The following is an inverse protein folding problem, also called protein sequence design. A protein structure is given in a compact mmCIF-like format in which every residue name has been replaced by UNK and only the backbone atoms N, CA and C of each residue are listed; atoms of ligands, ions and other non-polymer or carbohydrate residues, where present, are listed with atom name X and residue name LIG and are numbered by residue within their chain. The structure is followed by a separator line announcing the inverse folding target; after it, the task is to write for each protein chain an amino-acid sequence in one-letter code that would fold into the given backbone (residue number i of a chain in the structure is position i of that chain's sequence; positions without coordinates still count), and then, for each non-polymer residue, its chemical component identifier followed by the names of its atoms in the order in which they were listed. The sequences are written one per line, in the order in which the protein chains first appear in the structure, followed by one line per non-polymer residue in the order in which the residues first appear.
data_IF_769028711683
#
_entry.id   IF_769028711683
#
_cell.length_a   1.000
_cell.length_b   1.000
_cell.length_c   1.000
_cell.angle_alpha   90.00
_cell.angle_beta   90.00
_cell.angle_gamma   90.00
#
_symmetry.space_group_name_H-M   'P 1'
#
loop_
_entity.id
_entity.type
_entity.pdbx_description
1 polymer ?
#
# COMPACT_ATOMS: atom_id res chain seq x y z
N UNK A 1 4.30 -11.77 43.04
CA UNK A 1 4.24 -10.29 43.11
C UNK A 1 3.41 -10.63 41.63
N UNK A 2 1.99 -10.45 41.41
CA UNK A 2 1.36 -10.33 40.54
C UNK A 2 1.49 -10.41 39.78
N UNK A 3 1.28 -11.10 38.39
CA UNK A 3 0.89 -10.16 37.13
C UNK A 3 -0.56 -9.86 36.69
N UNK A 4 -0.92 -8.71 36.06
CA UNK A 4 -2.10 -8.33 35.60
C UNK A 4 -2.73 -9.59 34.21
N UNK A 5 -3.80 -9.95 34.46
CA UNK A 5 -3.89 -10.64 33.31
C UNK A 5 -5.04 -9.57 32.43
N UNK A 6 -5.01 -9.15 31.04
CA UNK A 6 -5.76 -8.38 30.77
C UNK A 6 -6.74 -9.00 29.28
N UNK A 7 -7.40 -9.09 29.94
CA UNK A 7 -8.77 -9.60 28.84
C UNK A 7 -9.48 -8.23 28.00
N UNK A 8 -10.11 -8.79 27.25
CA UNK A 8 -11.10 -7.35 25.91
C UNK A 8 -10.84 -7.07 25.09
N UNK A 9 -11.02 -8.25 23.83
CA UNK A 9 -12.03 -7.75 22.77
C UNK A 9 -11.35 -6.72 22.02
N UNK A 10 -11.10 -7.44 21.03
CA UNK A 10 -11.02 -6.84 19.51
C UNK A 10 -12.22 -6.58 18.80
N UNK A 11 -13.06 -5.71 18.75
CA UNK A 11 -13.93 -5.14 17.48
C UNK A 11 -12.92 -4.74 16.69
N UNK A 12 -13.70 -5.65 15.59
CA UNK A 12 -12.71 -5.05 13.72
C UNK A 12 -13.23 -3.91 13.66
N UNK A 13 -12.12 -3.06 13.92
CA UNK A 13 -12.33 -1.61 13.19
C UNK A 13 -12.89 -1.16 11.74
N UNK A 14 -14.12 -1.22 11.49
CA UNK A 14 -14.58 -0.40 10.29
C UNK A 14 -13.55 0.20 9.25
N UNK A 15 -12.82 -0.47 8.31
CA UNK A 15 -11.78 0.29 7.14
C UNK A 15 -12.28 0.91 6.11
N UNK A 16 -13.54 1.21 6.55
CA UNK A 16 -14.50 2.61 5.36
C UNK A 16 -14.60 4.05 6.01
N UNK A 17 -14.47 3.80 7.54
CA UNK A 17 -14.42 5.29 7.89
C UNK A 17 -13.01 6.23 7.70
N UNK A 18 -12.22 5.70 6.85
CA UNK A 18 -10.50 6.15 6.57
C UNK A 18 -11.05 7.37 5.10
N UNK A 19 -11.44 6.91 4.20
CA UNK A 19 -11.90 8.06 3.27
C UNK A 19 -12.11 9.69 3.48
N UNK A 20 -11.10 10.76 3.45
CA UNK A 20 -11.52 11.89 3.81
C UNK A 20 -12.76 12.68 2.88
N UNK A 21 -13.70 12.98 3.87
CA UNK A 21 -14.26 14.42 3.17
C UNK A 21 -13.54 15.53 3.47
N UNK A 22 -13.81 15.84 1.62
CA UNK A 22 -13.72 17.04 1.85
C UNK A 22 -13.60 18.38 2.74
N UNK A 23 -13.12 19.21 3.66
CA UNK A 23 -13.88 20.46 4.04
C UNK A 23 -14.83 21.12 2.87
N UNK A 24 -16.23 20.99 3.85
CA UNK A 24 -17.31 21.90 3.07
C UNK A 24 -17.16 23.40 2.91
N UNK A 25 -17.05 23.89 1.72
CA UNK A 25 -17.06 25.22 1.97
C UNK A 25 -18.56 25.58 1.45
N UNK A 26 -19.11 25.97 2.41
CA UNK A 26 -20.66 26.65 2.59
C UNK A 26 -21.12 27.57 1.81
N UNK A 27 -21.97 26.85 0.65
CA UNK A 27 -22.83 27.66 -0.19
C UNK A 27 -24.25 27.44 -0.23
N UNK A 28 -24.92 27.87 0.41
CA UNK A 28 -26.61 27.92 0.62
C UNK A 28 -27.39 28.20 -0.30
N UNK A 29 -27.81 26.99 -1.08
CA UNK A 29 -29.43 27.57 -1.88
C UNK A 29 -29.94 26.27 -1.36
N UNK A 30 -31.09 26.09 -1.26
CA UNK A 30 -32.67 25.37 -1.23
C UNK A 30 -32.88 25.12 -2.39
N UNK A 31 -33.23 23.79 -2.93
CA UNK A 31 -34.61 23.24 -3.40
C UNK A 31 -35.19 22.08 -3.64
N UNK A 32 -36.29 21.56 -3.11
CA UNK A 32 -36.94 20.54 -3.15
C UNK A 32 -37.03 20.22 -4.32
N UNK A 33 -36.94 18.21 -4.54
CA UNK A 33 -38.23 17.93 -5.34
C UNK A 33 -37.49 16.22 -5.18
N UNK A 34 -38.71 15.44 -4.83
CA UNK A 34 -38.85 14.08 -5.07
C UNK A 34 -38.51 13.45 -6.27
N UNK A 35 -38.39 11.92 -6.49
CA UNK A 35 -38.99 11.15 -7.19
C UNK A 35 -37.87 9.82 -6.72
N UNK A 36 -38.46 9.05 -7.34
CA UNK A 36 -38.40 7.27 -7.89
C UNK A 36 -36.96 6.06 -6.63
N UNK A 37 -37.69 5.64 -6.37
CA UNK A 37 -37.31 4.20 -5.52
C UNK A 37 -36.70 3.41 -6.80
N UNK A 38 -34.81 3.35 -6.89
CA UNK A 38 -34.42 2.43 -7.92
C UNK A 38 -34.08 0.75 -7.23
N UNK A 39 -34.30 -0.20 -7.92
CA UNK A 39 -34.27 -1.39 -7.70
C UNK A 39 -32.84 -2.01 -6.49
N UNK A 40 -33.36 -2.31 -5.36
CA UNK A 40 -31.99 -2.78 -4.68
C UNK A 40 -31.71 -4.08 -4.72
N UNK A 41 -30.64 -4.75 -5.73
CA UNK A 41 -30.26 -5.43 -6.33
C UNK A 41 -29.32 -5.30 -7.28
N UNK A 42 -28.14 -4.56 -7.51
CA UNK A 42 -26.58 -4.16 -8.69
C UNK A 42 -25.70 -3.57 -7.81
N UNK A 43 -25.52 -3.57 -6.76
CA UNK A 43 -24.55 -3.21 -6.65
C UNK A 43 -23.41 -4.26 -5.72
N UNK A 44 -23.10 -5.03 -6.62
CA UNK A 44 -22.01 -6.15 -6.12
C UNK A 44 -21.08 -4.90 -6.01
N UNK A 45 -20.14 -5.54 -4.90
CA UNK A 45 -18.98 -4.08 -4.41
C UNK A 45 -18.25 -4.46 -5.39
N UNK A 46 -17.98 -3.28 -6.29
CA UNK A 46 -16.83 -3.34 -7.03
C UNK A 46 -15.60 -3.52 -6.91
N UNK A 47 -15.10 -3.93 -5.37
CA UNK A 47 -14.08 -4.22 -5.05
C UNK A 47 -13.60 -5.78 -4.54
N UNK A 48 -13.89 -6.52 -5.03
CA UNK A 48 -14.26 -7.74 -5.52
C UNK A 48 -12.54 -8.49 -5.11
N UNK A 49 -11.58 -8.12 -5.35
CA UNK A 49 -10.31 -8.22 -4.89
C UNK A 49 -9.80 -8.05 -3.42
N UNK A 50 -10.10 -6.54 -3.45
CA UNK A 50 -9.53 -6.32 -2.00
C UNK A 50 -10.61 -6.66 -0.98
N UNK A 51 -11.86 -7.06 -0.94
CA UNK A 51 -12.65 -7.85 -0.10
C UNK A 51 -12.24 -9.40 0.01
N UNK A 52 -12.01 -10.09 -1.01
CA UNK A 52 -11.64 -11.56 -1.32
C UNK A 52 -10.36 -11.67 -0.35
N UNK A 53 -8.96 -10.37 -0.11
CA UNK A 53 -7.92 -10.44 0.13
C UNK A 53 -8.34 -10.47 1.48
N UNK A 54 -9.19 -9.34 2.08
CA UNK A 54 -9.60 -8.80 3.38
C UNK A 54 -10.20 -10.41 4.34
N UNK A 55 -11.05 -10.78 3.59
CA UNK A 55 -11.76 -12.27 3.70
C UNK A 55 -10.57 -13.38 4.10
N UNK A 56 -9.82 -13.85 2.87
CA UNK A 56 -9.01 -15.06 2.66
C UNK A 56 -7.68 -14.85 3.81
N UNK A 57 -7.09 -13.50 3.73
CA UNK A 57 -5.70 -12.99 4.36
C UNK A 57 -6.04 -12.00 5.53
N UNK A 58 -6.53 -12.31 6.75
CA UNK A 58 -7.07 -11.10 7.45
C UNK A 58 -5.90 -10.48 8.03
N UNK A 59 -4.41 -10.99 7.95
CA UNK A 59 -3.30 -10.76 7.91
C UNK A 59 -2.01 -11.12 7.02
N UNK A 60 -1.39 -9.97 6.75
CA UNK A 60 -0.66 -10.43 5.20
C UNK A 60 1.03 -9.45 5.87
N UNK A 61 1.42 -10.23 6.92
CA UNK A 61 2.76 -9.91 7.43
C UNK A 61 3.89 -10.71 7.91
N UNK A 62 3.90 -11.69 6.63
CA UNK A 62 5.05 -12.83 6.39
C UNK A 62 5.35 -13.16 4.85
N UNK A 63 5.69 -13.80 4.76
CA UNK A 63 6.14 -14.46 3.11
C UNK A 63 5.00 -15.29 3.42
N UNK A 64 4.30 -16.26 4.12
CA UNK A 64 3.72 -17.21 3.89
C UNK A 64 2.12 -16.94 3.73
N UNK A 65 1.98 -15.71 4.16
CA UNK A 65 0.64 -15.09 4.11
C UNK A 65 0.37 -13.85 2.94
N UNK A 66 1.40 -13.54 2.96
CA UNK A 66 2.29 -12.91 1.33
C UNK A 66 1.36 -13.91 0.19
N UNK A 67 2.28 -15.48 0.11
CA UNK A 67 2.42 -16.08 -0.47
C UNK A 67 0.76 -16.61 -1.10
N UNK A 68 -0.32 -16.60 0.08
CA UNK A 68 -1.43 -16.75 0.01
C UNK A 68 -2.40 -15.70 -0.82
N UNK A 69 -1.71 -14.72 -0.15
CA UNK A 69 -2.76 -13.37 -0.89
C UNK A 69 -2.79 -13.15 -2.37
N UNK A 70 -1.09 -13.73 -3.04
CA UNK A 70 -1.14 -13.61 -4.07
C UNK A 70 -1.87 -15.00 -5.07
N UNK A 71 -1.43 -15.97 -4.62
CA UNK A 71 -2.73 -17.61 -4.60
C UNK A 71 -4.15 -16.68 -4.67
N UNK A 72 -4.05 -16.11 -4.20
CA UNK A 72 -6.18 -15.63 -3.76
C UNK A 72 -6.22 -14.53 -5.15
N UNK A 73 -5.56 -13.97 -5.25
CA UNK A 73 -5.64 -13.04 -6.59
C UNK A 73 -5.86 -13.45 -7.96
N UNK A 74 -4.28 -14.79 -7.78
CA UNK A 74 -4.63 -15.27 -9.49
C UNK A 74 -6.02 -16.33 -9.23
N UNK A 75 -6.84 -16.89 -8.23
CA UNK A 75 -7.86 -17.97 -8.45
C UNK A 75 -9.06 -16.92 -8.78
N UNK A 76 -8.82 -15.32 -9.16
CA UNK A 76 -10.61 -14.73 -9.04
C UNK A 76 -9.60 -14.02 -10.43
N UNK A 77 -8.53 -14.36 -11.17
CA UNK A 77 -8.37 -13.77 -12.32
C UNK A 77 -7.60 -13.18 -12.38
N UNK A 78 -6.61 -12.90 -11.79
CA UNK A 78 -5.22 -12.36 -11.17
C UNK A 78 -5.14 -11.00 -11.96
N UNK A 79 -4.18 -10.14 -12.86
CA UNK A 79 -3.71 -9.05 -12.93
C UNK A 79 -4.53 -8.53 -13.79
N UNK A 80 -5.26 -9.29 -14.72
CA UNK A 80 -6.29 -8.58 -15.44
C UNK A 80 -7.57 -8.39 -14.67
N UNK A 81 -8.29 -9.19 -13.46
CA UNK A 81 -9.05 -9.04 -12.92
C UNK A 81 -8.82 -8.03 -11.99
N UNK A 82 -7.34 -7.35 -11.19
CA UNK A 82 -7.32 -6.85 -10.44
C UNK A 82 -6.82 -4.98 -11.06
N UNK A 83 -6.42 -5.31 -12.65
CA UNK A 83 -6.67 -3.75 -13.39
C UNK A 83 -8.22 -3.47 -13.38
N UNK A 84 -9.08 -4.29 -13.82
CA UNK A 84 -10.26 -4.30 -13.99
C UNK A 84 -11.37 -3.44 -12.76
N UNK A 85 -10.95 -4.15 -11.62
CA UNK A 85 -11.42 -3.76 -10.47
C UNK A 85 -10.55 -2.24 -10.19
N UNK A 86 -9.43 -1.68 -10.37
CA UNK A 86 -8.80 -0.57 -9.94
C UNK A 86 -9.52 0.60 -11.22
N UNK A 87 -9.65 0.36 -12.35
CA UNK A 87 -10.30 1.15 -13.39
C UNK A 87 -11.43 1.91 -12.84
N UNK A 88 -12.59 -0.01 -12.41
CA UNK A 88 -13.82 0.21 -12.20
C UNK A 88 -14.46 1.17 -11.19
N UNK A 89 -12.94 1.32 -9.76
CA UNK A 89 -13.19 2.34 -8.99
C UNK A 89 -12.47 4.30 -9.20
N UNK A 90 -12.38 3.73 -10.35
CA UNK A 90 -11.81 5.26 -11.36
C UNK A 90 -10.12 5.08 -10.57
N UNK A 91 -9.03 4.48 -10.00
CA UNK A 91 -7.92 4.59 -9.36
C UNK A 91 -7.06 4.79 -10.76
N UNK A 92 -7.34 3.82 -11.82
CA UNK A 92 -6.66 3.04 -12.92
C UNK A 92 -7.32 3.61 -14.60
N UNK A 93 -6.53 4.93 -15.17
CA UNK A 93 -7.21 5.53 -16.66
C UNK A 93 -5.77 5.30 -17.09
N UNK A 94 -6.01 4.80 -18.50
CA UNK A 94 -4.94 4.75 -19.30
C UNK A 94 -3.92 3.67 -19.29
N UNK A 95 -4.14 3.36 -18.19
CA UNK A 95 -2.79 2.07 -17.78
C UNK A 95 -1.94 2.58 -16.82
N UNK A 96 -2.60 3.81 -16.02
CA UNK A 96 -2.05 4.59 -15.32
C UNK A 96 -2.92 4.76 -13.97
N UNK A 97 -2.20 4.91 -12.90
CA UNK A 97 -2.71 5.55 -11.55
C UNK A 97 -3.80 7.25 -11.99
N UNK A 98 -4.70 7.31 -11.61
CA UNK A 98 -4.99 8.62 -11.36
C UNK A 98 -4.47 9.52 -10.83
N UNK A 99 -4.32 10.83 -10.97
CA UNK A 99 -3.61 11.94 -9.66
C UNK A 99 -5.15 12.84 -9.65
N UNK A 100 -6.24 12.66 -9.64
CA UNK A 100 -7.63 13.00 -9.36
C UNK A 100 -7.32 13.61 -8.28
N UNK A 101 -9.08 14.27 -7.58
CA UNK A 101 -9.37 14.54 -6.40
C UNK A 101 -10.30 12.95 -6.15
N UNK A 102 -11.10 12.62 -7.07
CA UNK A 102 -12.15 11.54 -7.20
C UNK A 102 -11.29 10.13 -7.92
N UNK A 103 -11.33 8.68 -7.45
CA UNK A 103 -10.59 9.04 -6.11
C UNK A 103 -9.65 9.92 -5.52
N UNK A 104 -9.24 10.53 -4.28
CA UNK A 104 -8.44 11.05 -4.19
C UNK A 104 -6.86 10.15 -3.77
N UNK A 105 -5.72 10.34 -4.41
CA UNK A 105 -4.44 9.47 -4.04
C UNK A 105 -3.38 10.18 -4.13
N UNK A 106 -2.58 10.58 -2.87
CA UNK A 106 -2.02 11.55 -2.67
C UNK A 106 -0.86 11.39 -2.99
N UNK A 107 -0.71 9.90 -2.42
CA UNK A 107 1.07 9.28 -3.49
C UNK A 107 0.63 9.71 -4.68
N UNK A 108 0.02 9.41 -5.83
CA UNK A 108 0.36 9.00 -7.16
C UNK A 108 0.18 10.95 -7.43
N UNK A 109 -0.36 12.06 -6.93
CA UNK A 109 -0.27 13.46 -6.89
C UNK A 109 1.10 14.05 -7.08
N UNK A 110 1.66 13.05 -5.53
CA UNK A 110 3.14 13.82 -5.25
C UNK A 110 3.94 13.22 -6.49
N UNK A 111 3.80 11.78 -7.00
CA UNK A 111 4.59 10.97 -8.06
C UNK A 111 4.70 12.08 -9.36
N UNK A 112 3.68 12.69 -9.44
CA UNK A 112 3.11 13.45 -10.48
C UNK A 112 3.31 14.69 -10.58
N UNK A 113 3.83 15.18 -9.03
CA UNK A 113 4.16 16.58 -9.13
C UNK A 113 2.67 17.43 -8.84
N UNK A 114 2.01 17.18 -8.83
CA UNK A 114 0.63 18.00 -8.53
C UNK A 114 0.10 18.22 -7.07
N UNK A 115 0.85 17.55 -6.39
CA UNK A 115 0.99 17.67 -5.12
C UNK A 115 2.31 18.37 -4.69
N UNK A 116 2.76 19.05 -3.83
CA UNK A 116 4.61 19.16 -3.16
C UNK A 116 3.87 19.30 -1.92
N UNK A 117 4.95 18.50 -1.15
CA UNK A 117 4.84 18.43 0.45
C UNK A 117 6.08 19.27 0.72
N UNK A 118 6.51 20.26 2.17
CA UNK A 118 7.36 20.59 3.04
C UNK A 118 8.76 19.71 2.71
N UNK A 119 9.77 20.13 2.56
CA UNK A 119 10.94 19.32 2.98
C UNK A 119 11.35 18.94 1.80
N UNK A 120 10.57 18.19 0.64
CA UNK A 120 10.74 17.10 -0.39
C UNK A 120 12.21 17.79 -1.60
N UNK A 121 12.15 19.06 -1.58
CA UNK A 121 13.57 19.36 -2.44
C UNK A 121 14.76 18.55 -1.01
N UNK A 122 14.98 18.74 0.12
CA UNK A 122 15.95 18.01 0.75
C UNK A 122 16.14 16.64 0.60
N UNK A 123 15.02 16.08 0.89
CA UNK A 123 14.60 14.52 0.66
C UNK A 123 14.65 13.71 -1.11
N UNK A 124 14.76 14.58 -1.94
CA UNK A 124 15.19 14.46 -2.64
C UNK A 124 17.10 14.48 -3.05
N UNK A 125 17.78 15.67 -1.88
CA UNK A 125 18.76 15.13 -2.45
C UNK A 125 19.41 14.54 -1.15
N UNK A 126 18.47 14.10 -0.28
CA UNK A 126 19.01 13.08 0.40
C UNK A 126 19.00 11.14 0.14
N UNK A 127 18.01 11.42 -1.09
CA UNK A 127 17.34 10.14 -2.14
C UNK A 127 19.09 9.87 -2.80
N UNK A 128 19.87 11.11 -3.36
CA UNK A 128 20.86 10.86 -4.14
C UNK A 128 20.70 10.56 -5.52
N UNK A 129 21.08 9.37 -6.21
CA UNK A 129 20.96 8.52 -6.89
C UNK A 129 19.86 8.35 -7.68
N UNK A 130 19.10 7.83 -6.58
CA UNK A 130 17.61 7.05 -6.74
C UNK A 130 16.54 8.01 -6.65
N UNK A 131 16.89 9.34 -6.65
CA UNK A 131 15.53 10.60 -6.93
C UNK A 131 15.17 10.66 -7.60
N UNK A 132 15.96 9.79 -9.05
CA UNK A 132 14.97 10.20 -10.47
C UNK A 132 14.00 8.83 -10.50
N UNK A 133 14.17 7.53 -9.36
CA UNK A 133 13.06 6.41 -9.83
C UNK A 133 12.29 6.98 -8.88
N UNK A 134 12.32 7.42 -7.57
CA UNK A 134 12.11 7.08 -6.08
C UNK A 134 11.95 8.60 -5.67
N UNK A 135 10.89 9.07 -4.45
CA UNK A 135 10.44 10.16 -4.49
C UNK A 135 10.43 9.97 -2.31
N UNK A 136 10.62 10.57 -1.51
CA UNK A 136 9.51 10.55 -0.10
C UNK A 136 8.43 11.64 -0.26
N UNK A 137 7.75 10.39 0.56
CA UNK A 137 6.24 11.07 0.77
C UNK A 137 6.41 10.70 3.03
N UNK A 138 5.53 12.40 3.10
CA UNK A 138 5.13 12.32 4.38
C UNK A 138 3.59 12.10 4.67
N UNK A 139 3.60 11.66 6.37
CA UNK A 139 2.12 12.01 6.60
C UNK A 139 2.05 13.25 6.65
N UNK A 140 0.72 13.66 7.21
CA UNK A 140 0.21 15.09 7.61
C UNK A 140 0.99 15.33 8.88
N UNK A 141 1.30 16.66 9.17
CA UNK A 141 1.76 16.98 10.40
C UNK A 141 0.91 16.46 11.60
N UNK A 142 -0.21 16.65 11.41
CA UNK A 142 -0.96 16.06 12.82
C UNK A 142 -0.71 14.74 13.38
N UNK A 143 -0.50 13.73 12.19
CA UNK A 143 -0.34 12.55 12.33
C UNK A 143 1.07 11.89 13.09
N UNK A 144 2.17 12.68 12.48
CA UNK A 144 3.62 12.95 12.34
C UNK A 144 3.82 13.66 14.31
N UNK A 145 3.07 14.41 14.81
CA UNK A 145 3.36 15.29 15.97
C UNK A 145 2.72 14.20 16.85
N UNK A 146 1.79 13.16 16.35
CA UNK A 146 1.01 12.37 17.86
C UNK A 146 1.60 11.08 17.69
N UNK A 147 2.92 10.38 16.95
CA UNK A 147 3.30 9.47 16.21
C UNK A 147 3.25 8.42 17.84
N UNK A 148 3.42 9.18 19.35
CA UNK A 148 4.00 8.42 20.63
C UNK A 148 2.39 8.38 21.23
N UNK A 149 1.44 8.69 20.58
CA UNK A 149 -0.01 8.87 21.32
C UNK A 149 -0.95 7.30 21.45
N UNK A 150 -1.16 7.04 22.43
CA UNK A 150 -1.86 5.73 22.80
C UNK A 150 -3.52 5.87 22.77
N UNK A 151 -3.82 7.50 22.61
CA UNK A 151 -5.52 7.64 22.68
C UNK A 151 -6.26 7.01 21.38
N UNK A 152 -7.46 6.52 21.63
CA UNK A 152 -8.00 6.02 20.48
C UNK A 152 -8.49 6.49 19.64
N UNK A 153 -8.32 7.63 19.36
CA UNK A 153 -8.59 8.54 18.47
C UNK A 153 -7.22 8.58 17.22
N UNK A 154 -5.78 8.24 17.81
CA UNK A 154 -4.74 8.81 16.91
C UNK A 154 -4.18 7.29 16.97
N UNK A 155 -4.31 5.99 17.39
CA UNK A 155 -4.10 4.73 17.18
C UNK A 155 -4.38 4.28 16.05
N UNK A 156 -3.91 4.23 14.98
CA UNK A 156 -4.38 3.30 13.39
C UNK A 156 -3.75 4.35 12.37
N UNK A 157 -3.54 5.47 13.16
CA UNK A 157 -4.05 7.49 12.28
C UNK A 157 -2.13 7.79 12.15
N UNK A 158 -2.19 7.91 13.72
CA UNK A 158 -0.93 8.90 13.47
C UNK A 158 -0.04 8.09 13.27
N UNK A 159 1.49 8.07 12.99
CA UNK A 159 3.02 8.07 12.41
C UNK A 159 3.09 6.53 13.21
N UNK A 160 3.33 5.65 12.63
CA UNK A 160 3.75 4.14 13.26
C UNK A 160 5.25 4.79 14.34
N UNK A 161 6.37 5.86 13.82
CA UNK A 161 7.20 6.04 15.04
C UNK A 161 7.21 7.29 14.78
N UNK A 162 8.75 8.03 15.61
CA UNK A 162 8.86 9.61 15.19
C UNK A 162 9.50 9.43 13.71
N UNK A 163 10.48 8.99 13.69
CA UNK A 163 10.41 8.87 11.96
C UNK A 163 9.91 7.78 11.07
N UNK A 164 8.96 8.46 10.60
CA UNK A 164 8.11 7.42 9.19
C UNK A 164 8.02 8.43 8.39
N UNK A 165 8.43 7.57 6.72
CA UNK A 165 8.25 7.87 5.71
C UNK A 165 7.62 7.24 4.79
N UNK A 166 7.28 7.69 3.88
CA UNK A 166 7.16 6.84 2.61
C UNK A 166 8.01 6.51 1.39
N UNK A 167 8.39 5.90 0.87
CA UNK A 167 9.47 5.27 -0.57
C UNK A 167 8.48 5.39 -1.65
N UNK A 168 7.99 6.15 -2.43
CA UNK A 168 7.00 6.30 -3.34
C UNK A 168 7.78 5.85 -4.64
N UNK A 169 6.99 5.53 -5.82
CA UNK A 169 7.37 5.25 -7.35
C UNK A 169 7.02 6.43 -8.11
N UNK A 170 8.11 7.12 -8.85
CA UNK A 170 7.50 8.29 -9.54
C UNK A 170 6.61 7.73 -11.08
N UNK A 171 6.87 6.15 -11.14
CA UNK A 171 6.30 5.24 -12.36
C UNK A 171 4.84 5.21 -12.00
N UNK A 172 4.19 5.92 -12.62
CA UNK A 172 2.44 5.98 -12.39
C UNK A 172 1.55 4.38 -12.74
N UNK A 173 2.67 3.61 -13.60
CA UNK A 173 1.98 2.24 -14.38
C UNK A 173 1.50 1.70 -13.65
N UNK A 174 -0.28 1.36 -14.13
CA UNK A 174 -0.59 0.61 -12.91
C UNK A 174 -0.30 -0.84 -12.24
N UNK A 175 0.64 -1.69 -13.28
CA UNK A 175 1.27 -2.70 -12.64
C UNK A 175 1.74 -2.62 -11.83
N UNK A 176 2.86 -1.25 -11.33
CA UNK A 176 3.49 -1.26 -9.85
C UNK A 176 2.53 -0.49 -8.99
N UNK A 177 1.33 -0.76 -8.97
CA UNK A 177 0.68 -0.04 -7.69
C UNK A 177 0.60 -0.40 -6.31
N UNK A 178 0.62 -1.73 -6.20
CA UNK A 178 0.85 -2.69 -4.74
C UNK A 178 1.79 -3.98 -5.15
N UNK A 179 2.76 -3.91 -4.40
CA UNK A 179 3.62 -5.20 -4.34
C UNK A 179 2.81 -6.16 -4.81
N UNK A 180 1.49 -6.70 -4.58
CA UNK A 180 0.71 -7.79 -4.96
C UNK A 180 0.49 -7.90 -6.43
N UNK A 181 0.62 -6.98 -7.39
CA UNK A 181 0.24 -6.80 -8.60
C UNK A 181 1.95 -6.99 -9.13
N UNK A 182 2.76 -7.72 -8.94
CA UNK A 182 4.06 -7.75 -9.15
C UNK A 182 4.03 -8.98 -9.51
N UNK A 183 5.09 -8.96 -10.88
CA UNK A 183 4.84 -10.55 -11.38
C UNK A 183 4.08 -11.34 -11.92
N UNK A 184 2.51 -10.96 -11.52
CA UNK A 184 0.82 -11.35 -12.35
C UNK A 184 1.43 -11.06 -14.03
N UNK A 185 0.88 -12.36 -14.49
CA UNK A 185 0.34 -12.40 -16.29
C UNK A 185 -0.35 -11.28 -16.60
N UNK A 186 0.71 -10.24 -17.06
CA UNK A 186 -0.27 -9.06 -18.09
C UNK A 186 0.09 -7.97 -16.91
N UNK A 187 0.53 -7.98 -15.94
CA UNK A 187 1.76 -7.22 -15.09
C UNK A 187 3.25 -6.59 -15.46
N UNK A 188 3.37 -6.14 -14.69
CA UNK A 188 5.38 -6.29 -14.71
C UNK A 188 6.21 -7.82 -14.59
N UNK A 189 7.08 -7.52 -15.17
CA UNK A 189 7.60 -9.54 -15.36
C UNK A 189 8.15 -9.08 -13.46
N UNK A 190 7.95 -10.64 -13.20
CA UNK A 190 8.96 -11.44 -11.72
C UNK A 190 10.05 -10.64 -11.88
N UNK A 191 11.40 -10.62 -12.73
CA UNK A 191 12.42 -10.45 -12.62
C UNK A 191 12.45 -8.81 -11.99
N UNK A 192 11.66 -7.59 -12.95
CA UNK A 192 12.15 -6.37 -12.84
C UNK A 192 11.10 -5.85 -11.69
N UNK A 193 10.58 -6.95 -10.92
CA UNK A 193 9.96 -6.63 -9.61
C UNK A 193 10.58 -7.02 -8.76
N UNK A 194 11.55 -8.23 -8.96
CA UNK A 194 12.81 -8.11 -7.73
C UNK A 194 13.53 -7.29 -7.75
N UNK A 195 13.76 -6.69 -8.74
CA UNK A 195 14.81 -5.31 -9.43
C UNK A 195 14.38 -4.68 -8.74
N UNK A 196 13.25 -3.93 -8.65
CA UNK A 196 12.46 -2.73 -8.46
C UNK A 196 12.50 -3.00 -6.77
N UNK A 197 12.16 -3.79 -6.09
CA UNK A 197 12.27 -3.44 -4.60
C UNK A 197 13.67 -4.14 -3.84
N UNK A 198 14.42 -4.42 -4.47
CA UNK A 198 15.91 -4.02 -4.24
C UNK A 198 16.71 -2.89 -4.61
N UNK A 199 15.84 -1.99 -5.34
CA UNK A 199 16.58 -0.63 -5.45
C UNK A 199 15.61 0.00 -4.23
N UNK A 200 14.39 -0.30 -4.02
CA UNK A 200 13.29 0.47 -3.12
C UNK A 200 14.49 0.47 -1.82
N UNK A 201 15.07 -0.78 -1.48
CA UNK A 201 15.78 -1.23 0.12
C UNK A 201 16.73 -0.29 -0.55
N UNK A 202 17.58 -0.06 -1.68
CA UNK A 202 19.01 0.22 -1.35
C UNK A 202 18.68 2.03 -1.33
N UNK A 203 17.31 2.22 -1.96
CA UNK A 203 16.97 3.39 -1.84
C UNK A 203 16.75 3.99 -0.48
N UNK A 204 16.16 3.52 0.14
CA UNK A 204 15.55 3.38 1.70
C UNK A 204 17.04 4.03 2.72
N UNK A 205 17.65 3.26 2.50
CA UNK A 205 19.18 2.63 3.33
C UNK A 205 19.76 4.01 3.02
N UNK A 206 19.91 4.16 1.34
CA UNK A 206 20.83 5.98 0.99
C UNK A 206 20.04 6.67 1.95
N UNK A 207 18.61 7.14 1.45
CA UNK A 207 17.99 8.32 2.25
C UNK A 207 17.95 8.22 3.89
N UNK A 208 18.31 6.98 4.29
CA UNK A 208 18.54 7.56 5.79
C UNK A 208 19.78 7.51 6.32
N UNK A 209 20.85 6.93 5.78
CA UNK A 209 22.31 7.43 5.44
C UNK A 209 22.45 8.60 5.75
N UNK A 210 21.79 9.22 4.70
CA UNK A 210 21.91 10.87 4.30
C UNK A 210 20.81 11.77 5.08
N UNK A 211 20.19 10.98 6.29
CA UNK A 211 19.72 12.03 6.84
C UNK A 211 19.24 11.87 8.69
N UNK A 212 19.42 13.13 9.04
CA UNK A 212 20.18 13.26 10.40
C UNK A 212 18.91 12.92 11.02
N UNK A 213 19.12 12.16 12.14
CA UNK A 213 18.29 11.57 13.52
C UNK A 213 17.32 10.64 13.37
N UNK A 214 17.56 9.57 11.66
CA UNK A 214 17.43 7.98 11.47
C UNK A 214 18.53 7.19 12.34
N UNK A 215 17.85 6.73 13.32
CA UNK A 215 18.65 5.34 13.98
C UNK A 215 18.96 4.05 12.53
N UNK A 216 20.08 3.25 12.76
CA UNK A 216 20.23 2.08 11.93
C UNK A 216 19.34 1.24 12.09
N UNK A 217 18.24 1.05 12.95
CA UNK A 217 17.42 0.12 13.04
C UNK A 217 15.94 0.11 11.81
N UNK A 218 16.11 0.27 11.11
CA UNK A 218 15.34 0.75 9.77
C UNK A 218 14.24 -0.57 9.40
N UNK A 219 12.77 -0.19 10.26
CA UNK A 219 11.74 -1.35 9.17
C UNK A 219 11.32 -0.86 8.03
N UNK A 220 11.36 -1.47 7.12
CA UNK A 220 10.95 -1.53 5.36
C UNK A 220 9.51 -2.46 5.32
N UNK A 221 8.19 -1.44 5.10
CA UNK A 221 7.19 -2.63 5.08
C UNK A 221 6.15 -2.14 4.09
N UNK A 222 5.34 -2.93 3.24
CA UNK A 222 4.41 -2.82 2.49
C UNK A 222 2.65 -2.86 3.27
N UNK A 223 1.68 -2.00 2.90
CA UNK A 223 0.42 -2.59 3.09
C UNK A 223 -0.09 -3.16 1.77
N UNK A 224 -0.19 -4.29 1.88
CA UNK A 224 -0.75 -5.18 0.80
C UNK A 224 -2.12 -4.82 0.56
N UNK A 225 -2.63 -4.67 -0.68
CA UNK A 225 -4.03 -4.43 -1.64
C UNK A 225 -4.80 -5.39 -0.60
N UNK A 226 -6.31 -4.60 -0.60
CA UNK A 226 -6.47 -5.44 0.81
C UNK A 226 -6.56 -4.95 2.09
N UNK A 227 -5.47 -4.39 2.15
CA UNK A 227 -5.14 -4.06 3.30
C UNK A 227 -4.39 -2.35 3.67
N UNK A 228 -4.11 -2.05 2.60
CA UNK A 228 -3.60 -1.01 1.77
C UNK A 228 -5.06 0.24 2.01
N UNK A 229 -4.49 1.49 2.51
CA UNK A 229 -5.07 2.73 2.64
C UNK A 229 -5.34 3.92 1.54
N UNK A 230 -4.20 3.62 0.68
CA UNK A 230 -4.22 3.72 -0.10
C UNK A 230 -3.29 3.47 -1.78
N UNK A 231 -4.37 3.34 -2.78
CA UNK A 231 -3.93 2.46 -4.21
C UNK A 231 -2.72 3.55 -4.95
N UNK A 232 -1.48 3.42 -4.47
CA UNK A 232 -0.43 3.49 -4.90
C UNK A 232 1.07 2.71 -4.23
N UNK A 233 1.83 2.61 -5.20
CA UNK A 233 2.88 2.11 -4.20
C UNK A 233 3.94 2.67 -3.39
N UNK A 234 3.92 2.67 -2.03
CA UNK A 234 4.57 3.14 -1.16
C UNK A 234 5.30 2.51 -0.04
N UNK A 235 6.54 2.00 0.52
CA UNK A 235 7.21 1.36 0.85
C UNK A 235 7.40 2.29 2.22
N UNK A 236 7.00 2.01 3.56
CA UNK A 236 6.90 2.89 4.87
C UNK A 236 8.08 2.71 4.95
N UNK A 237 9.05 3.27 5.29
CA UNK A 237 10.62 3.26 6.05
C UNK A 237 10.02 3.82 7.65
N UNK A 238 10.10 2.95 8.45
CA UNK A 238 9.91 3.08 10.17
C UNK A 238 11.03 3.22 10.82
N UNK A 239 11.49 4.32 11.44
CA UNK A 239 12.34 3.75 12.68
C UNK A 239 11.92 2.92 13.94
N UNK A 240 12.55 1.56 13.84
CA UNK A 240 12.01 0.80 14.95
C UNK A 240 13.16 1.00 16.34
N UNK A 241 13.36 2.04 16.42
CA UNK A 241 14.35 2.59 17.95
C UNK A 241 13.29 3.21 18.34
N UNK A 242 12.44 4.17 18.05
CA UNK A 242 11.33 4.87 17.96
C UNK A 242 10.12 4.81 17.82
N UNK A 243 9.27 3.67 17.49
CA UNK A 243 7.87 2.80 17.18
C UNK A 243 7.21 3.48 18.55
N UNK A 244 6.03 3.61 17.97
CA UNK A 244 4.98 4.50 18.57
C UNK A 244 3.35 3.18 18.30
N UNK A 245 2.24 3.67 19.43
CA UNK A 245 1.51 2.82 19.41
C UNK A 245 0.70 2.16 18.33
N UNK A 246 0.54 3.04 16.88
CA UNK A 246 -0.02 2.75 15.93
C UNK A 246 0.84 1.60 15.06
N UNK A 247 2.40 1.28 15.32
CA UNK A 247 3.27 0.51 14.82
C UNK A 247 2.72 -0.86 15.23
N UNK A 248 2.65 -1.18 16.73
CA UNK A 248 1.61 -1.90 16.89
C UNK A 248 0.60 -2.30 16.32
N UNK A 249 -0.57 -1.57 16.44
CA UNK A 249 -1.57 -1.66 15.88
C UNK A 249 -1.82 -2.56 14.82
N UNK A 250 -0.89 -1.64 13.65
CA UNK A 250 -1.22 -2.03 12.04
C UNK A 250 -0.17 -3.27 11.83
N UNK A 251 0.56 -3.97 12.73
CA UNK A 251 1.63 -5.12 12.77
C UNK A 251 0.74 -5.85 12.16
N UNK A 252 -0.31 -6.37 12.24
CA UNK A 252 -0.87 -7.70 11.05
C UNK A 252 -0.82 -7.41 9.52
N UNK A 253 -0.99 -5.90 8.69
CA UNK A 253 -0.36 -5.18 7.99
C UNK A 253 0.80 -5.12 7.73
N UNK A 254 1.42 -4.75 8.18
CA UNK A 254 3.35 -4.68 8.01
C UNK A 254 4.17 -5.91 7.25
N UNK A 255 3.91 -6.24 5.70
CA UNK A 255 4.54 -7.15 5.24
C UNK A 255 5.69 -6.57 4.72
N UNK A 256 7.02 -7.14 5.53
CA UNK A 256 8.38 -6.70 5.38
C UNK A 256 8.82 -6.48 4.33
N UNK A 257 9.68 -6.16 3.30
CA UNK A 257 10.01 -5.75 2.05
C UNK A 257 10.69 -6.91 2.01
N UNK A 258 11.46 -7.82 2.86
CA UNK A 258 12.89 -9.00 2.75
C UNK A 258 11.64 -10.40 2.15
N UNK A 259 10.01 -10.25 2.89
CA UNK A 259 9.28 -11.34 2.86
C UNK A 259 8.36 -11.49 1.38
N UNK A 260 7.86 -9.97 1.01
CA UNK A 260 7.69 -9.71 -0.44
C UNK A 260 9.12 -10.81 -1.63
N UNK A 261 10.46 -10.08 -1.40
CA UNK A 261 11.39 -10.09 -2.09
C UNK A 261 10.98 -12.14 -1.97
N UNK A 262 11.21 -12.84 -1.04
CA UNK A 262 11.40 -13.81 -0.82
C UNK A 262 9.92 -14.48 -1.99
N UNK A 263 9.26 -14.17 -1.79
CA UNK A 263 8.17 -14.76 -2.27
C UNK A 263 8.62 -14.66 -3.62
N UNK A 264 8.36 -13.26 -4.13
CA UNK A 264 9.00 -13.35 -5.84
C UNK A 264 9.86 -13.92 -5.93
N UNK A 265 11.18 -14.07 -5.54
CA UNK A 265 12.21 -14.74 -5.91
C UNK A 265 11.65 -16.30 -6.31
N UNK A 266 11.21 -17.07 -4.97
CA UNK A 266 10.65 -18.35 -5.28
C UNK A 266 9.62 -18.37 -6.77
N UNK A 267 8.78 -17.72 -6.46
CA UNK A 267 7.88 -17.97 -8.07
C UNK A 267 8.86 -17.50 -9.38
N UNK A 268 9.77 -16.65 -9.48
CA UNK A 268 11.14 -16.38 -10.28
C UNK A 268 12.03 -17.85 -10.89
N UNK A 269 11.80 -18.22 -9.73
CA UNK A 269 12.68 -19.93 -9.75
C UNK A 269 11.91 -20.65 -10.41
N UNK A 270 10.80 -20.90 -9.94
CA UNK A 270 9.57 -22.02 -10.19
C UNK A 270 9.66 -21.63 -11.85
N UNK A 271 9.21 -20.46 -12.33
CA UNK A 271 9.06 -20.28 -13.60
C UNK A 271 10.37 -20.16 -14.41
N UNK A 272 10.90 -20.24 -13.96
CA UNK A 272 12.75 -20.90 -14.83
C UNK A 272 12.79 -22.46 -14.89
N UNK A 273 11.91 -23.13 -13.99
CA UNK A 273 11.90 -24.79 -14.14
C UNK A 273 10.67 -25.06 -14.20
N UNK A 274 10.03 -25.24 -15.50
CA UNK A 274 8.65 -25.89 -15.00
C UNK A 274 8.22 -26.96 -14.52
N UNK A 275 7.30 -27.72 -14.04
CA UNK A 275 7.63 -28.97 -13.81
C UNK A 275 7.45 -30.02 -15.10
N UNK A 276 8.61 -30.98 -15.02
CA UNK A 276 8.42 -32.67 -15.83
C UNK A 276 6.91 -32.78 -16.25
N UNK A 277 6.07 -32.49 -15.18
CA UNK A 277 4.11 -32.87 -14.99
C UNK A 277 3.69 -31.88 -16.36
N UNK A 278 3.98 -30.80 -16.54
CA UNK A 278 3.66 -29.76 -17.43
C UNK A 278 3.29 -29.93 -18.94
N UNK A 279 2.54 -30.17 -19.69
CA UNK A 279 1.82 -30.16 -20.50
C UNK A 279 2.88 -29.52 -21.29
N UNK A 280 4.09 -30.05 -22.47
CA UNK A 280 4.59 -29.64 -23.38
C UNK A 280 3.56 -28.69 -24.37
N UNK A 281 4.08 -27.26 -24.66
CA UNK A 281 3.58 -26.36 -25.75
C UNK A 281 3.40 -27.27 -26.99
N UNK A 282 1.63 -26.80 -27.44
CA UNK A 282 1.75 -27.58 -28.90
C UNK A 282 2.50 -27.07 -29.43
N UNK A 283 3.54 -28.02 -30.63
CA UNK A 283 4.47 -27.45 -31.80
C UNK A 283 3.54 -26.38 -32.24
N UNK A 284 4.25 -25.36 -33.04
CA UNK A 284 4.00 -24.10 -33.75
C UNK A 284 3.53 -24.90 -35.37
#
# INVERSE_FOLDING_TARGET
RAQPQSSGDSTPINPDAFLPHPAEEKASSSSSSAAATAPANMEASLAVIKDTIHRTCPRVYDAATFAAARAAVRQVGGAAALKAELEGLGVVADGQLTTGLKPFNLFARVASGATVQDGMAGEAVALGRYSKRFMIACNRPENDEMWYSAEAEWVGRASMAEHHRFLILRDLQWSWFNVLSFGLEGGSSLLSAVELLEAMQAAAFEFVANTAGWSSNLGLYFHVYGHASVNALHLHMVDCNATGPTFGALQYKNLPLHSALQVLRSELTAASFPSPSDPLPAPL
#
